data_IF_158369641455
#
_entry.id   IF_158369641455
#
_cell.length_a   1.000
_cell.length_b   1.000
_cell.length_c   1.000
_cell.angle_alpha   90.00
_cell.angle_beta   90.00
_cell.angle_gamma   90.00
#
_symmetry.space_group_name_H-M   'P 1'
#
loop_
_entity.id
_entity.type
_entity.pdbx_description
1 polymer ?
#
# COMPACT_ATOMS: atom_id res chain seq x y z
N UNK A 1 -50.23 -32.47 66.85
CA UNK A 1 -50.40 -31.59 65.90
C UNK A 1 -48.64 -30.61 65.24
N UNK A 2 -47.96 -30.55 66.22
CA UNK A 2 -46.60 -29.95 65.96
C UNK A 2 -45.76 -30.60 64.69
N UNK A 3 -45.28 -31.92 64.96
CA UNK A 3 -44.38 -32.33 64.17
C UNK A 3 -44.84 -32.17 63.14
N UNK A 4 -45.35 -32.37 61.90
CA UNK A 4 -46.47 -32.16 60.85
C UNK A 4 -45.72 -30.79 60.23
N UNK A 5 -45.84 -29.81 61.21
CA UNK A 5 -46.20 -28.38 60.78
C UNK A 5 -44.49 -27.99 60.96
N UNK A 6 -43.82 -28.51 61.75
CA UNK A 6 -42.03 -28.45 61.60
C UNK A 6 -41.59 -29.37 60.33
N UNK A 7 -41.95 -30.51 59.80
CA UNK A 7 -41.52 -30.84 58.68
C UNK A 7 -42.12 -29.66 57.57
N UNK A 8 -42.72 -29.50 57.57
CA UNK A 8 -43.78 -28.65 56.58
C UNK A 8 -42.37 -27.42 55.92
N UNK A 9 -42.78 -26.59 57.35
CA UNK A 9 -41.85 -25.40 57.55
C UNK A 9 -40.23 -25.89 57.36
N UNK A 10 -39.41 -26.74 57.34
CA UNK A 10 -38.12 -26.93 56.74
C UNK A 10 -37.90 -27.25 55.49
N UNK A 11 -39.25 -27.87 55.00
CA UNK A 11 -38.92 -28.34 53.24
C UNK A 11 -39.36 -26.59 52.66
N UNK A 12 -40.28 -26.24 53.16
CA UNK A 12 -40.34 -24.77 52.58
C UNK A 12 -39.25 -23.44 52.20
N UNK A 13 -38.49 -23.58 53.89
CA UNK A 13 -37.26 -22.97 53.92
C UNK A 13 -36.06 -23.71 52.74
N UNK A 14 -36.02 -24.59 52.97
CA UNK A 14 -35.30 -25.28 52.00
C UNK A 14 -35.64 -24.83 50.16
N UNK A 15 -36.93 -25.51 49.76
CA UNK A 15 -37.52 -24.79 49.03
C UNK A 15 -37.09 -23.09 48.47
N UNK A 16 -37.08 -21.80 49.37
CA UNK A 16 -36.73 -20.91 49.15
C UNK A 16 -35.35 -20.40 49.43
N UNK A 17 -34.63 -21.22 49.90
CA UNK A 17 -32.92 -21.18 49.52
C UNK A 17 -32.16 -22.02 48.49
N UNK A 18 -33.23 -22.49 48.03
CA UNK A 18 -32.75 -23.58 46.22
C UNK A 18 -33.36 -22.73 45.20
N UNK A 19 -34.67 -21.50 45.66
CA UNK A 19 -34.95 -20.29 44.77
C UNK A 19 -34.15 -19.42 44.82
N UNK A 20 -33.30 -18.90 45.64
CA UNK A 20 -32.93 -18.29 46.30
C UNK A 20 -31.30 -18.03 45.48
N UNK A 21 -30.62 -19.55 45.21
CA UNK A 21 -29.66 -20.03 44.67
C UNK A 21 -29.97 -20.08 43.54
N UNK A 22 -30.78 -20.71 42.31
CA UNK A 22 -31.07 -20.48 41.42
C UNK A 22 -31.18 -18.84 40.74
N UNK A 23 -32.08 -18.20 41.90
CA UNK A 23 -32.09 -16.31 40.75
C UNK A 23 -30.76 -15.50 41.02
N UNK A 24 -29.93 -16.26 42.09
CA UNK A 24 -28.70 -15.40 42.31
C UNK A 24 -27.52 -16.27 41.10
N UNK A 25 -27.55 -17.98 40.44
CA UNK A 25 -26.92 -18.22 39.34
C UNK A 25 -27.07 -17.29 38.30
N UNK A 26 -28.89 -17.08 37.92
CA UNK A 26 -29.58 -16.37 36.83
C UNK A 26 -28.73 -14.99 36.78
N UNK A 27 -29.18 -14.36 37.76
CA UNK A 27 -28.12 -13.02 37.98
C UNK A 27 -27.05 -12.95 37.76
N UNK A 28 -25.95 -13.80 37.87
CA UNK A 28 -24.79 -14.17 37.56
C UNK A 28 -24.64 -14.08 36.29
N UNK A 29 -25.31 -15.08 35.48
CA UNK A 29 -25.01 -15.42 34.61
C UNK A 29 -25.52 -14.16 33.43
N UNK A 30 -26.47 -13.36 33.64
CA UNK A 30 -27.16 -12.08 32.61
C UNK A 30 -26.21 -11.01 33.09
N UNK A 31 -25.34 -10.94 34.34
CA UNK A 31 -24.38 -9.94 34.40
C UNK A 31 -23.28 -10.13 33.97
N UNK A 32 -22.94 -11.39 33.40
CA UNK A 32 -21.53 -11.96 32.87
C UNK A 32 -21.91 -11.61 31.25
N UNK A 33 -23.27 -12.39 30.82
CA UNK A 33 -23.72 -11.85 29.52
C UNK A 33 -23.57 -10.58 29.20
N UNK A 34 -24.10 -9.72 29.98
CA UNK A 34 -23.81 -8.74 29.87
C UNK A 34 -22.86 -7.32 29.60
N UNK A 35 -21.35 -8.07 30.35
CA UNK A 35 -20.75 -8.07 29.54
C UNK A 35 -19.99 -8.14 29.25
N UNK A 36 -19.81 -9.24 28.25
CA UNK A 36 -19.12 -10.24 27.28
C UNK A 36 -20.20 -9.14 25.94
N UNK A 37 -21.44 -8.76 25.95
CA UNK A 37 -21.88 -7.83 25.08
C UNK A 37 -21.01 -6.59 25.06
N UNK A 38 -20.94 -6.16 26.37
CA UNK A 38 -20.83 -4.82 26.37
C UNK A 38 -19.19 -4.58 25.81
N UNK A 39 -18.28 -5.89 26.29
CA UNK A 39 -16.85 -6.04 25.61
C UNK A 39 -17.22 -6.58 23.89
N UNK A 40 -17.96 -7.07 23.54
CA UNK A 40 -17.58 -7.12 22.09
C UNK A 40 -18.44 -5.92 21.24
N UNK A 41 -19.06 -5.38 21.64
CA UNK A 41 -19.61 -3.55 21.56
C UNK A 41 -18.31 -2.69 21.38
N UNK A 42 -17.73 -2.54 22.37
CA UNK A 42 -16.37 -1.81 22.27
C UNK A 42 -15.18 -2.33 21.42
N UNK A 43 -15.52 -3.63 20.94
CA UNK A 43 -14.04 -4.03 19.85
C UNK A 43 -14.80 -3.70 18.64
N UNK A 44 -16.50 -3.57 18.30
CA UNK A 44 -16.71 -3.90 17.36
C UNK A 44 -16.67 -2.49 16.43
N UNK A 45 -16.72 -1.39 17.91
CA UNK A 45 -16.46 0.17 17.74
C UNK A 45 -15.01 0.54 17.62
N UNK A 46 -13.79 -0.47 18.00
CA UNK A 46 -12.89 0.23 18.43
C UNK A 46 -12.43 -0.28 16.65
N UNK A 47 -12.81 -1.47 16.07
CA UNK A 47 -12.73 -2.10 14.76
C UNK A 47 -13.12 -1.18 13.73
N UNK A 48 -14.36 -0.49 13.90
CA UNK A 48 -14.63 -0.15 13.22
C UNK A 48 -14.40 1.16 12.91
N UNK A 49 -13.35 2.09 13.71
CA UNK A 49 -13.16 3.37 13.96
C UNK A 49 -11.46 3.12 13.30
N UNK A 50 -11.11 2.31 13.60
CA UNK A 50 -9.59 1.72 12.65
C UNK A 50 -9.76 1.80 11.25
N UNK A 51 -10.75 1.55 10.68
CA UNK A 51 -11.60 0.64 9.56
C UNK A 51 -11.41 2.35 8.82
N UNK A 52 -12.15 2.82 9.34
CA UNK A 52 -12.26 4.89 8.80
C UNK A 52 -11.31 4.57 8.53
N UNK A 53 -10.40 5.27 9.99
CA UNK A 53 -8.61 5.94 9.94
C UNK A 53 -7.98 5.23 8.39
N UNK A 54 -8.15 3.94 8.23
CA UNK A 54 -7.43 3.26 6.98
C UNK A 54 -8.18 3.26 5.65
N UNK A 55 -9.69 4.00 5.65
CA UNK A 55 -10.26 4.45 4.13
C UNK A 55 -9.90 5.62 4.24
N UNK A 56 -9.17 6.35 5.16
CA UNK A 56 -9.45 8.10 4.96
C UNK A 56 -7.80 8.08 4.32
N UNK A 57 -6.68 7.58 4.77
CA UNK A 57 -5.30 7.40 4.52
C UNK A 57 -5.48 6.97 3.27
N UNK A 58 -6.22 5.69 2.80
CA UNK A 58 -6.09 5.73 1.58
C UNK A 58 -7.10 6.64 0.57
N UNK A 59 -7.91 7.18 0.71
CA UNK A 59 -8.40 8.37 0.33
C UNK A 59 -7.45 9.68 -0.24
N UNK A 60 -6.88 9.94 1.18
CA UNK A 60 -5.91 10.84 0.56
C UNK A 60 -4.79 10.37 0.19
N UNK A 61 -4.41 9.17 0.12
CA UNK A 61 -3.31 8.66 -0.80
C UNK A 61 -3.66 9.00 -2.68
N UNK A 62 -4.58 8.25 -2.70
CA UNK A 62 -5.33 7.97 -3.97
C UNK A 62 -5.34 9.60 -4.31
N UNK A 63 -6.00 10.90 -4.09
CA UNK A 63 -6.50 12.40 -4.38
C UNK A 63 -4.60 12.61 -3.87
N UNK A 64 -3.85 12.59 -3.67
CA UNK A 64 -2.47 12.63 -3.69
C UNK A 64 -1.89 12.42 -5.04
N UNK A 65 -2.25 11.26 -5.55
CA UNK A 65 -1.80 10.52 -6.78
C UNK A 65 -2.27 11.21 -7.81
N UNK A 66 -3.85 11.63 -7.72
CA UNK A 66 -4.61 11.75 -8.54
C UNK A 66 -3.95 13.14 -8.84
N UNK A 67 -4.00 14.31 -8.11
CA UNK A 67 -3.15 15.70 -8.09
C UNK A 67 -2.06 15.56 -8.74
N UNK A 68 -0.61 14.38 -8.31
CA UNK A 68 0.37 14.36 -8.67
C UNK A 68 0.24 14.11 -10.37
N UNK A 69 -0.71 13.11 -10.21
CA UNK A 69 -1.06 12.92 -11.87
C UNK A 69 -1.61 14.19 -12.86
N UNK A 70 -2.55 14.50 -12.29
CA UNK A 70 -3.28 16.06 -13.02
C UNK A 70 -2.25 17.15 -13.20
N UNK A 71 -1.21 17.06 -11.83
CA UNK A 71 -0.27 18.64 -12.32
C UNK A 71 0.74 18.48 -12.76
N UNK A 72 1.52 16.96 -13.02
CA UNK A 72 2.90 17.19 -13.19
C UNK A 72 2.79 16.29 -14.82
N UNK A 73 1.75 15.12 -14.53
CA UNK A 73 2.34 13.72 -15.75
C UNK A 73 1.09 14.66 -17.00
N UNK A 74 -0.03 15.03 -16.40
CA UNK A 74 -0.94 15.29 -17.77
C UNK A 74 -0.70 16.36 -18.43
N UNK A 75 0.13 17.32 -18.40
CA UNK A 75 0.46 18.36 -18.72
C UNK A 75 1.80 17.96 -20.07
N UNK A 76 2.25 17.13 -20.10
CA UNK A 76 3.26 16.32 -20.97
C UNK A 76 2.38 16.01 -22.06
N UNK A 77 1.70 15.60 -21.62
CA UNK A 77 0.54 15.25 -22.99
C UNK A 77 -0.24 16.18 -23.83
N UNK A 78 -0.23 17.35 -23.35
CA UNK A 78 -0.36 18.54 -23.98
C UNK A 78 0.76 19.97 -24.17
N UNK A 79 1.64 19.21 -24.35
CA UNK A 79 3.48 20.04 -24.24
C UNK A 79 3.27 19.79 -26.17
N UNK A 80 3.98 21.27 -26.78
CA UNK A 80 4.25 20.68 -28.28
C UNK A 80 5.62 20.14 -27.88
N UNK A 81 6.55 19.30 -28.76
CA UNK A 81 7.67 18.50 -29.04
C UNK A 81 8.35 19.28 -28.91
N UNK A 82 8.44 20.80 -29.34
CA UNK A 82 9.70 21.81 -29.21
C UNK A 82 9.52 21.82 -27.38
N UNK A 83 8.77 22.28 -26.80
CA UNK A 83 8.62 21.98 -25.35
C UNK A 83 9.10 20.63 -24.59
N UNK A 84 8.49 19.71 -24.92
CA UNK A 84 9.28 18.53 -24.93
C UNK A 84 10.90 18.56 -24.53
N UNK A 85 11.54 18.37 -25.43
CA UNK A 85 12.47 18.56 -26.28
C UNK A 85 13.51 19.27 -25.31
N UNK A 86 12.62 20.71 -24.53
CA UNK A 86 13.59 21.63 -23.69
C UNK A 86 13.62 21.19 -22.64
N UNK A 87 12.45 20.01 -21.89
CA UNK A 87 12.48 19.78 -20.62
C UNK A 87 12.66 18.84 -20.33
N UNK A 88 13.51 17.75 -21.54
CA UNK A 88 14.08 16.63 -21.24
C UNK A 88 15.57 16.21 -21.03
N UNK A 89 16.01 15.94 -20.76
CA UNK A 89 17.75 15.69 -20.55
C UNK A 89 18.32 14.98 -22.19
N UNK A 90 18.88 15.73 -22.56
CA UNK A 90 19.16 14.76 -23.86
C UNK A 90 20.01 13.69 -24.15
N UNK A 91 20.94 13.45 -23.22
CA UNK A 91 21.51 12.42 -23.35
C UNK A 91 21.08 11.41 -23.19
N UNK A 92 19.82 11.32 -23.16
CA UNK A 92 19.35 9.64 -22.90
C UNK A 92 18.66 9.77 -24.02
N UNK A 93 18.16 10.36 -24.85
CA UNK A 93 17.56 9.93 -25.96
C UNK A 93 18.30 9.85 -27.70
N UNK A 94 18.36 8.96 -28.21
CA UNK A 94 18.98 8.46 -29.05
C UNK A 94 17.75 8.23 -30.53
N UNK A 95 18.29 7.83 -31.75
CA UNK A 95 17.51 7.39 -33.18
C UNK A 95 18.55 6.31 -33.02
N UNK A 96 17.45 5.56 -33.15
CA UNK A 96 17.88 3.65 -33.64
C UNK A 96 18.02 3.77 -35.75
N UNK A 97 19.02 3.80 -35.83
CA UNK A 97 18.81 3.49 -37.52
C UNK A 97 18.67 2.09 -37.85
N UNK A 98 19.09 1.00 -37.09
CA UNK A 98 18.45 -0.07 -37.67
C UNK A 98 16.83 -1.09 -36.93
N UNK A 99 17.27 -0.46 -35.95
CA UNK A 99 15.38 -0.11 -35.59
C UNK A 99 14.23 0.91 -36.20
N UNK A 100 15.09 1.39 -36.91
CA UNK A 100 14.08 2.76 -37.28
C UNK A 100 12.84 3.39 -36.30
N UNK A 101 13.53 3.74 -35.12
CA UNK A 101 13.02 3.41 -33.96
C UNK A 101 13.64 5.20 -32.84
N UNK A 102 13.05 5.55 -32.11
CA UNK A 102 13.56 6.55 -31.40
C UNK A 102 13.75 5.57 -30.14
N UNK A 103 15.22 5.62 -29.28
CA UNK A 103 15.37 4.62 -28.73
C UNK A 103 15.66 5.85 -27.00
N UNK A 104 15.29 5.12 -25.84
CA UNK A 104 15.71 5.98 -24.26
C UNK A 104 16.35 5.10 -23.60
N UNK A 105 17.55 5.77 -23.39
CA UNK A 105 18.63 4.87 -22.53
C UNK A 105 18.34 4.58 -21.31
N UNK A 106 17.60 3.36 -20.60
CA UNK A 106 17.65 3.25 -19.30
C UNK A 106 18.73 2.61 -18.42
N UNK A 107 19.25 2.07 -18.94
CA UNK A 107 20.66 1.12 -18.41
C UNK A 107 21.85 1.93 -19.13
N UNK A 108 22.83 2.25 -18.43
CA UNK A 108 24.15 2.59 -18.66
C UNK A 108 25.56 1.78 -18.35
N UNK A 109 26.43 1.48 -19.06
CA UNK A 109 27.72 1.03 -18.27
C UNK A 109 28.07 2.53 -17.31
N UNK A 110 28.59 2.04 -16.36
CA UNK A 110 29.01 3.15 -15.33
C UNK A 110 30.33 3.36 -15.69
N UNK A 111 31.36 3.02 -16.47
CA UNK A 111 32.98 3.08 -16.54
C UNK A 111 32.88 3.79 -17.90
N UNK A 112 32.18 3.23 -19.16
CA UNK A 112 32.33 3.43 -20.72
C UNK A 112 31.21 4.72 -20.87
N UNK A 113 29.91 4.57 -19.67
CA UNK A 113 28.78 5.33 -20.16
C UNK A 113 27.85 5.04 -21.63
N UNK A 114 28.64 3.96 -22.02
CA UNK A 114 27.65 2.75 -23.44
C UNK A 114 26.34 2.80 -23.09
N UNK A 115 25.04 2.71 -23.58
CA UNK A 115 23.45 2.17 -23.37
C UNK A 115 24.16 1.28 -23.65
N UNK A 116 23.34 0.15 -22.12
CA UNK A 116 23.62 -0.80 -22.65
C UNK A 116 22.07 -1.60 -21.98
N UNK A 117 20.96 -0.91 -21.62
CA UNK A 117 19.22 -0.90 -22.31
C UNK A 117 18.68 0.32 -22.73
N UNK A 118 18.10 0.05 -23.61
CA UNK A 118 17.11 1.00 -23.66
C UNK A 118 15.54 0.32 -24.51
N UNK A 119 14.51 1.10 -24.29
CA UNK A 119 13.57 1.51 -24.55
C UNK A 119 12.97 2.28 -25.78
N UNK A 120 12.62 1.11 -26.48
CA UNK A 120 11.99 2.15 -27.80
C UNK A 120 10.53 2.21 -28.43
N UNK A 121 10.52 3.32 -29.22
CA UNK A 121 9.41 3.71 -29.56
C UNK A 121 9.11 4.54 -30.97
N UNK A 122 7.83 4.18 -31.57
CA UNK A 122 7.56 4.54 -32.66
C UNK A 122 7.92 6.24 -33.10
N UNK A 123 7.47 7.14 -32.00
CA UNK A 123 7.92 7.98 -32.52
C UNK A 123 9.05 8.87 -31.49
N UNK A 124 9.30 9.94 -32.10
CA UNK A 124 9.98 11.30 -30.79
C UNK A 124 9.25 11.24 -29.74
N UNK A 125 8.09 12.02 -30.35
CA UNK A 125 6.84 12.66 -29.12
C UNK A 125 7.03 11.32 -27.83
N UNK A 126 6.43 10.60 -28.28
CA UNK A 126 6.58 8.60 -27.26
C UNK A 126 7.73 9.04 -26.61
N UNK A 127 8.78 8.61 -27.03
CA UNK A 127 9.83 8.49 -26.65
C UNK A 127 10.35 9.69 -25.63
N UNK A 128 9.85 11.19 -26.17
CA UNK A 128 10.30 12.27 -25.10
C UNK A 128 9.20 12.58 -23.94
N UNK A 129 7.58 11.85 -24.17
CA UNK A 129 6.83 11.88 -23.22
C UNK A 129 7.25 10.62 -22.31
N UNK A 130 7.95 9.69 -22.95
CA UNK A 130 8.33 8.86 -21.28
C UNK A 130 9.76 9.54 -21.19
N UNK A 131 10.55 9.72 -21.40
CA UNK A 131 11.52 10.69 -20.33
C UNK A 131 11.16 11.54 -19.60
N UNK A 132 10.40 12.67 -19.71
CA UNK A 132 10.26 13.81 -19.05
C UNK A 132 9.18 13.16 -17.96
N UNK A 133 8.21 11.70 -18.05
CA UNK A 133 7.38 10.83 -16.76
C UNK A 133 8.51 10.50 -15.68
N UNK A 134 9.65 9.79 -16.37
CA UNK A 134 10.73 9.14 -15.33
C UNK A 134 11.19 10.40 -14.88
N UNK A 135 11.42 11.67 -15.62
CA UNK A 135 12.45 12.65 -14.76
C UNK A 135 11.34 13.39 -13.80
N UNK A 136 9.98 13.34 -14.00
CA UNK A 136 9.15 14.11 -13.19
C UNK A 136 8.87 13.03 -11.93
N UNK A 137 8.93 11.26 -12.07
CA UNK A 137 9.14 10.81 -10.91
C UNK A 137 10.25 10.53 -10.07
N UNK A 138 10.69 11.49 -10.65
CA UNK A 138 12.29 10.84 -9.91
C UNK A 138 12.92 10.34 -10.58
N UNK A 139 12.99 8.95 -11.56
CA UNK A 139 13.02 7.74 -11.89
C UNK A 139 14.48 8.12 -12.91
N UNK A 140 16.21 7.60 -12.45
CA UNK A 140 17.02 7.54 -12.97
C UNK A 140 17.26 6.50 -13.76
N UNK A 141 18.10 6.57 -15.03
CA UNK A 141 18.45 5.53 -15.55
C UNK A 141 19.13 4.85 -14.39
N UNK A 142 19.24 3.38 -14.79
CA UNK A 142 20.38 2.37 -14.05
C UNK A 142 21.81 2.44 -14.56
N UNK A 143 22.57 2.04 -13.69
CA UNK A 143 24.18 1.97 -13.69
C UNK A 143 24.39 0.17 -13.74
N UNK A 144 24.91 -0.34 -14.48
CA UNK A 144 25.72 -1.61 -14.46
C UNK A 144 27.30 -1.16 -15.04
N UNK A 145 27.92 -2.25 -15.26
CA UNK A 145 29.29 -2.34 -15.75
C UNK A 145 29.38 -3.73 -16.97
N UNK A 146 29.14 -2.97 -18.36
CA UNK A 146 29.43 -4.05 -19.46
C UNK A 146 30.50 -5.02 -19.24
N UNK A 147 29.91 -6.08 -20.12
CA UNK A 147 30.92 -7.18 -19.92
C UNK A 147 33.02 -7.12 -20.89
N UNK A 148 32.79 -5.99 -21.26
CA UNK A 148 34.23 -5.92 -22.09
C UNK A 148 35.41 -4.86 -20.81
N UNK A 149 34.23 -3.68 -19.93
CA UNK A 149 34.63 -3.07 -19.35
C UNK A 149 35.05 -3.66 -17.95
N UNK A 150 34.07 -4.80 -17.64
CA UNK A 150 34.34 -6.17 -16.69
C UNK A 150 35.33 -6.89 -16.47
N UNK A 151 35.49 -7.10 -18.07
CA UNK A 151 37.04 -8.03 -18.23
C UNK A 151 38.03 -7.35 -18.31
N UNK A 152 37.79 -5.79 -18.71
CA UNK A 152 39.42 -5.27 -18.17
C UNK A 152 39.70 -4.98 -17.00
N UNK A 153 38.83 -4.84 -16.44
CA UNK A 153 38.84 -4.20 -14.81
C UNK A 153 39.26 -5.91 -14.01
N UNK A 154 38.70 -6.92 -14.89
CA UNK A 154 39.66 -8.11 -14.28
C UNK A 154 41.43 -8.40 -14.68
N UNK A 155 41.53 -8.08 -15.77
CA UNK A 155 42.71 -8.18 -16.28
C UNK A 155 43.89 -7.58 -15.46
N UNK A 156 43.29 -6.39 -15.09
CA UNK A 156 44.36 -5.44 -14.36
C UNK A 156 44.09 -5.74 -12.76
N UNK A 157 43.36 -6.42 -12.32
CA UNK A 157 43.32 -6.79 -10.49
C UNK A 157 44.24 -8.01 -10.71
N UNK A 158 45.01 -8.82 -11.91
CA UNK A 158 45.32 -10.07 -12.09
C UNK A 158 47.12 -10.14 -12.07
#
# INVERSE_FOLDING_TARGET
MGVIWEKKLKQITKELQDSKRMLNQERTKREEEAREHQELEIRAWETERRLRQYQERERRIRDMFKYEYWKRISPLYSMELTDLRKSVRPDTLFYSQEEKSWGVAVCYCYQCREVLEAQYFSSELEALRYMAIKQILGISPEFDTCMECYQNHMKACA
#
